data_IF_579463611074
#
_entry.id   IF_579463611074
#
_cell.length_a   1.000
_cell.length_b   1.000
_cell.length_c   1.000
_cell.angle_alpha   90.00
_cell.angle_beta   90.00
_cell.angle_gamma   90.00
#
_symmetry.space_group_name_H-M   'P 1'
#
loop_
_entity.id
_entity.type
_entity.pdbx_description
1 polymer ?
#
# COMPACT_ATOMS: atom_id res chain seq x y z
N UNK A 1 -14.64 1.31 13.28
CA UNK A 1 -13.72 1.26 12.75
C UNK A 1 -13.04 -0.02 12.81
N UNK A 2 -13.10 -0.96 11.75
CA UNK A 2 -12.59 -2.73 12.25
C UNK A 2 -11.38 -3.16 11.15
N UNK A 3 -10.47 -3.41 12.08
CA UNK A 3 -8.89 -3.62 11.37
C UNK A 3 -8.93 -5.12 11.39
N UNK A 4 -8.56 -5.84 10.23
CA UNK A 4 -8.26 -7.34 9.79
C UNK A 4 -7.04 -7.44 9.27
N UNK A 5 -6.23 -8.15 10.05
CA UNK A 5 -4.63 -8.60 9.69
C UNK A 5 -4.41 -9.88 9.10
N UNK A 6 -3.81 -10.05 8.23
CA UNK A 6 -3.47 -11.40 7.68
C UNK A 6 -2.13 -11.70 7.56
N UNK A 7 -2.09 -12.66 8.42
CA UNK A 7 -0.46 -13.00 8.81
C UNK A 7 -0.43 -14.88 8.52
N UNK A 8 0.76 -15.06 7.85
CA UNK A 8 1.00 -16.37 8.22
C UNK A 8 2.79 -16.49 7.31
N UNK A 9 3.68 -17.59 8.40
CA UNK A 9 4.74 -17.55 8.29
C UNK A 9 4.97 -18.39 7.15
N UNK A 10 4.48 -18.72 6.30
CA UNK A 10 4.33 -19.57 4.73
C UNK A 10 3.96 -18.85 3.78
N UNK A 11 5.21 -18.62 3.03
CA UNK A 11 4.74 -18.01 1.43
C UNK A 11 3.86 -18.85 0.61
N UNK A 12 3.16 -18.46 -0.39
CA UNK A 12 2.11 -18.64 -1.19
C UNK A 12 1.05 -19.61 -1.06
N UNK A 13 0.49 -19.15 0.83
CA UNK A 13 -0.97 -19.81 0.85
C UNK A 13 -1.79 -18.83 0.54
N UNK A 14 -2.02 -18.06 -0.65
CA UNK A 14 -3.29 -17.00 -0.62
C UNK A 14 -3.38 -15.94 -0.25
N UNK A 15 -2.41 -15.71 1.18
CA UNK A 15 -2.81 -14.70 1.89
C UNK A 15 -3.66 -12.91 0.82
N UNK A 16 -2.53 -13.01 0.54
CA UNK A 16 -3.12 -11.36 -0.74
C UNK A 16 -3.82 -11.61 -1.28
N UNK A 17 -4.03 -12.74 -2.07
CA UNK A 17 -5.26 -12.72 -3.06
C UNK A 17 -6.41 -12.88 -2.24
N UNK A 18 -6.40 -13.30 -0.70
CA UNK A 18 -7.86 -13.64 -0.36
C UNK A 18 -8.14 -11.76 0.33
N UNK A 19 -6.96 -11.01 0.49
CA UNK A 19 -6.99 -9.61 1.54
C UNK A 19 -7.93 -9.32 -0.39
N UNK A 20 -7.20 -9.13 -1.41
CA UNK A 20 -7.46 -8.33 -1.99
C UNK A 20 -8.98 -8.39 -2.76
N UNK A 21 -9.90 -9.97 -2.64
CA UNK A 21 -10.47 -9.89 -2.84
C UNK A 21 -11.97 -9.57 -1.89
N UNK A 22 -11.44 -9.84 -0.55
CA UNK A 22 -12.20 -9.31 0.25
C UNK A 22 -12.33 -8.17 0.74
N UNK A 23 -11.34 -7.31 0.12
CA UNK A 23 -11.31 -5.60 -0.21
C UNK A 23 -12.45 -5.26 -0.73
N UNK A 24 -12.15 -5.95 -2.36
CA UNK A 24 -13.69 -5.62 -3.36
C UNK A 24 -14.83 -5.86 -2.51
N UNK A 25 -15.05 -7.28 -1.93
CA UNK A 25 -16.05 -7.65 -1.89
C UNK A 25 -16.75 -6.46 -0.59
N UNK A 26 -15.68 -6.67 0.08
CA UNK A 26 -16.69 -5.29 1.37
C UNK A 26 -16.71 -3.79 0.58
N UNK A 27 -15.66 -3.51 -0.34
CA UNK A 27 -16.54 -2.49 -0.36
C UNK A 27 -17.42 -2.34 -1.31
N UNK A 28 -17.96 -3.35 -2.61
CA UNK A 28 -18.98 -3.75 -3.04
C UNK A 28 -20.46 -3.39 -1.75
N UNK A 29 -20.51 -3.97 -1.15
CA UNK A 29 -20.95 -3.94 -0.05
C UNK A 29 -21.24 -2.74 0.95
N UNK A 30 -20.85 -1.72 -0.03
CA UNK A 30 -21.04 -0.23 0.98
C UNK A 30 -19.95 0.38 1.93
N UNK A 31 -18.84 -0.69 2.29
CA UNK A 31 -18.31 -0.44 3.30
C UNK A 31 -16.89 0.57 2.67
N UNK A 32 -16.72 1.96 3.36
CA UNK A 32 -15.00 2.28 3.07
C UNK A 32 -14.23 1.34 3.87
N UNK A 33 -13.18 1.28 2.54
CA UNK A 33 -12.36 -0.19 2.76
C UNK A 33 -11.03 0.40 2.68
N UNK A 34 -10.11 0.50 2.67
CA UNK A 34 -8.64 0.72 3.34
C UNK A 34 -7.45 -0.62 3.06
N UNK A 35 -7.42 -1.23 2.15
CA UNK A 35 -6.28 -1.89 2.06
C UNK A 35 -4.75 -1.51 2.43
N UNK A 36 -3.95 -2.21 3.20
CA UNK A 36 -2.59 -2.12 3.57
C UNK A 36 -2.03 -2.96 3.27
N UNK A 37 -0.82 -2.72 2.34
CA UNK A 37 0.33 -3.61 2.38
C UNK A 37 1.38 -3.42 3.11
N UNK A 38 2.12 -4.20 3.91
CA UNK A 38 3.09 -4.49 4.66
C UNK A 38 3.94 -5.42 4.28
N UNK A 39 4.24 -6.22 3.38
CA UNK A 39 4.75 -6.99 2.83
C UNK A 39 5.83 -6.49 2.02
N UNK A 40 7.30 -6.34 2.41
CA UNK A 40 8.47 -5.56 1.27
C UNK A 40 8.17 -6.44 0.00
N UNK A 41 7.37 -7.37 -0.36
CA UNK A 41 7.62 -7.82 -1.92
C UNK A 41 6.18 -7.35 -2.43
N UNK A 42 5.70 -6.27 -1.38
CA UNK A 42 4.49 -5.54 -2.50
C UNK A 42 3.34 -6.22 -3.40
N UNK A 43 3.30 -7.77 -3.19
CA UNK A 43 2.22 -8.33 -4.01
C UNK A 43 0.98 -7.81 -4.03
N UNK A 44 0.29 -7.09 -3.15
CA UNK A 44 -1.18 -6.71 -2.73
C UNK A 44 -1.19 -5.19 -3.59
N UNK A 45 -0.02 -4.47 -3.43
CA UNK A 45 -0.37 -3.20 -4.40
C UNK A 45 -0.19 -3.57 -5.92
N UNK A 46 0.50 -4.16 -6.24
CA UNK A 46 0.66 -4.35 -7.63
C UNK A 46 -0.42 -5.28 -8.24
N UNK A 47 -1.57 -5.85 -7.27
CA UNK A 47 -2.67 -6.27 -7.92
C UNK A 47 -3.57 -5.14 -7.92
N UNK A 48 -3.55 -4.05 -6.85
CA UNK A 48 -4.69 -3.16 -6.96
C UNK A 48 -4.00 -1.89 -8.26
N UNK A 49 -2.80 -1.47 -8.30
CA UNK A 49 -2.63 -0.43 -8.99
C UNK A 49 -1.15 -0.72 -9.86
N UNK A 50 -1.44 -1.00 -11.02
CA UNK A 50 -1.33 -0.89 -12.78
C UNK A 50 0.80 -0.64 -12.55
N UNK A 51 1.58 -1.20 -13.03
CA UNK A 51 3.18 -0.99 -12.73
C UNK A 51 3.36 0.50 -13.41
N UNK A 52 2.80 1.07 -14.06
CA UNK A 52 3.19 2.59 -14.75
C UNK A 52 2.73 3.18 -13.58
N UNK A 53 1.13 2.91 -13.18
CA UNK A 53 1.27 4.12 -12.37
C UNK A 53 2.07 3.88 -10.77
N UNK A 54 2.51 2.59 -10.47
CA UNK A 54 3.58 2.49 -9.28
C UNK A 54 5.19 2.65 -9.57
N UNK A 55 5.18 3.39 -10.86
CA UNK A 55 6.79 3.79 -11.30
C UNK A 55 5.99 5.56 -11.12
N UNK A 56 4.92 6.03 -11.63
CA UNK A 56 4.54 7.49 -10.94
C UNK A 56 5.33 7.68 -9.77
N UNK A 57 4.32 6.80 -9.06
CA UNK A 57 4.38 7.19 -7.21
C UNK A 57 5.81 7.04 -6.47
N UNK A 58 7.11 5.77 -7.33
CA UNK A 58 7.87 5.90 -7.09
C UNK A 58 8.85 5.83 -7.58
N UNK A 59 9.50 7.21 -8.31
CA UNK A 59 10.04 7.41 -8.72
C UNK A 59 11.81 7.13 -8.34
N UNK A 60 12.96 7.54 -9.28
CA UNK A 60 14.04 7.75 -8.64
C UNK A 60 14.42 9.15 -8.00
N UNK A 61 13.40 10.11 -7.55
CA UNK A 61 13.84 11.52 -7.01
C UNK A 61 12.32 11.59 -5.85
N UNK A 62 11.88 12.97 -6.58
CA UNK A 62 11.19 13.41 -5.34
C UNK A 62 9.59 12.65 -5.60
N UNK A 63 9.46 12.59 -4.23
CA UNK A 63 7.99 11.59 -3.98
C UNK A 63 7.03 12.09 -4.08
N UNK A 64 6.60 13.34 -4.53
CA UNK A 64 5.49 14.10 -4.24
C UNK A 64 4.03 13.73 -4.18
N UNK A 65 3.68 12.46 -4.41
CA UNK A 65 2.23 11.90 -4.71
C UNK A 65 1.97 10.94 -3.47
N UNK A 66 3.24 10.87 -2.44
CA UNK A 66 3.07 10.19 -1.45
C UNK A 66 3.17 10.49 -0.07
N UNK A 67 2.53 9.83 1.20
CA UNK A 67 3.34 10.65 2.45
C UNK A 67 4.58 10.48 2.49
N UNK A 68 5.31 9.56 1.95
CA UNK A 68 6.62 9.32 1.91
C UNK A 68 7.35 11.19 1.70
N UNK A 69 7.27 11.42 0.31
CA UNK A 69 7.52 12.64 -0.06
C UNK A 69 6.95 13.91 0.71
N UNK A 70 5.82 13.69 1.69
CA UNK A 70 5.54 14.98 2.18
C UNK A 70 6.41 14.89 3.44
N UNK A 71 6.80 13.82 3.76
CA UNK A 71 7.61 13.81 5.27
C UNK A 71 9.24 13.85 5.23
N UNK A 72 9.87 13.96 3.81
CA UNK A 72 11.58 13.79 3.10
C UNK A 72 11.74 15.01 3.66
N UNK A 73 11.21 16.58 3.69
CA UNK A 73 12.38 17.37 3.88
C UNK A 73 12.11 16.94 5.28
N UNK A 74 11.40 16.45 6.28
CA UNK A 74 12.00 16.60 7.74
C UNK A 74 13.18 15.48 8.07
N UNK A 75 13.08 14.37 7.13
CA UNK A 75 14.09 13.20 7.02
C UNK A 75 15.19 13.74 6.48
N UNK A 76 15.47 14.62 5.68
CA UNK A 76 16.63 15.14 5.21
C UNK A 76 17.51 16.38 5.62
N UNK A 77 16.17 16.77 6.95
CA UNK A 77 16.44 17.75 7.61
C UNK A 77 17.03 19.29 7.24
N UNK A 78 15.89 19.31 6.19
CA UNK A 78 16.23 20.45 5.42
C UNK A 78 14.68 21.46 5.30
N UNK A 79 13.93 21.14 6.54
CA UNK A 79 12.99 21.61 7.39
C UNK A 79 13.39 22.79 8.05
N UNK A 80 13.10 23.60 7.88
CA UNK A 80 12.96 25.48 8.97
C UNK A 80 12.81 24.91 10.28
N UNK A 81 13.57 24.18 10.71
CA UNK A 81 14.24 24.00 12.39
C UNK A 81 14.98 23.87 12.78
#
# INVERSE_FOLDING_TARGET
>A
MNTIAFFSNKGGVGKTSLVYHLAWMYAEMGNSVIAADLDPQANLTSMFVQDTRLEELWPDGTHQLTIYGAVQPLLDGVGDV
#
